data_IF_400623807999
#
_entry.id   IF_400623807999
#
_cell.length_a   1.000
_cell.length_b   1.000
_cell.length_c   1.000
_cell.angle_alpha   90.00
_cell.angle_beta   90.00
_cell.angle_gamma   90.00
#
_symmetry.space_group_name_H-M   'P 1'
#
loop_
_entity.id
_entity.type
_entity.pdbx_description
1 polymer ?
#
# COMPACT_ATOMS: atom_id res chain seq x y z
N UNK A 1 -47.27 -19.97 7.47
CA UNK A 1 -47.01 -20.77 7.82
C UNK A 1 -46.16 -20.49 9.22
N UNK A 2 -45.87 -20.47 10.60
CA UNK A 2 -45.29 -20.17 11.92
C UNK A 2 -43.89 -21.27 12.23
N UNK A 3 -42.89 -20.96 12.10
CA UNK A 3 -41.39 -21.33 12.72
C UNK A 3 -40.58 -20.40 13.68
N UNK A 4 -41.25 -19.64 14.89
CA UNK A 4 -40.39 -20.41 16.05
C UNK A 4 -39.16 -20.01 15.84
N UNK A 5 -38.45 -19.42 16.56
CA UNK A 5 -37.96 -18.90 17.69
C UNK A 5 -37.15 -20.00 18.37
N UNK A 6 -35.59 -19.21 18.75
CA UNK A 6 -34.39 -20.19 19.45
C UNK A 6 -33.44 -19.13 19.76
N UNK A 7 -34.02 -18.14 20.72
CA UNK A 7 -32.57 -17.05 21.42
C UNK A 7 -31.81 -17.62 22.30
N UNK A 8 -30.38 -18.04 22.16
CA UNK A 8 -29.13 -18.39 23.02
C UNK A 8 -29.01 -17.37 23.09
N UNK A 9 -28.43 -16.52 24.96
CA UNK A 9 -27.94 -16.00 25.36
C UNK A 9 -26.71 -16.90 25.91
N UNK A 10 -25.86 -16.83 25.70
CA UNK A 10 -24.56 -17.30 26.75
C UNK A 10 -24.16 -15.64 27.40
N UNK A 11 -23.97 -15.90 28.20
CA UNK A 11 -22.99 -14.49 29.23
C UNK A 11 -22.11 -15.57 29.81
N UNK A 12 -20.70 -15.06 29.56
CA UNK A 12 -19.19 -15.84 29.94
C UNK A 12 -18.71 -14.28 30.88
N UNK A 13 -18.86 -14.56 32.09
CA UNK A 13 -18.80 -13.98 33.70
C UNK A 13 -17.06 -14.31 33.45
N UNK A 14 -16.23 -13.55 32.80
CA UNK A 14 -14.82 -13.99 33.67
C UNK A 14 -14.80 -12.84 34.75
N UNK A 15 -14.25 -13.28 36.31
CA UNK A 15 -13.92 -11.91 37.12
C UNK A 15 -12.06 -12.90 37.21
N UNK A 16 -11.19 -11.59 36.90
CA UNK A 16 -9.76 -11.50 37.24
C UNK A 16 -9.37 -11.07 38.87
N UNK A 17 -8.92 -11.76 39.51
CA UNK A 17 -9.09 -11.57 40.96
C UNK A 17 -7.50 -10.21 41.09
N UNK A 18 -7.72 -8.94 41.56
CA UNK A 18 -6.53 -7.94 42.08
C UNK A 18 -6.28 -8.98 43.42
N UNK A 19 -4.51 -8.86 43.15
CA UNK A 19 -3.75 -9.13 43.78
C UNK A 19 -2.58 -7.88 44.23
N UNK A 20 -2.68 -7.48 45.23
CA UNK A 20 -1.86 -5.91 46.19
C UNK A 20 -0.75 -6.75 46.77
N UNK A 21 0.72 -7.03 46.74
CA UNK A 21 1.65 -7.56 47.59
C UNK A 21 2.85 -6.56 46.66
N UNK A 22 3.64 -6.26 47.53
CA UNK A 22 4.24 -5.01 48.94
C UNK A 22 5.39 -4.15 48.87
N UNK A 23 5.21 -3.25 49.31
CA UNK A 23 6.17 -1.95 49.62
C UNK A 23 7.30 -2.99 50.43
N UNK A 24 8.59 -3.12 49.93
CA UNK A 24 9.79 -3.25 50.67
C UNK A 24 10.46 -2.18 50.58
N UNK A 25 10.54 -1.12 51.19
CA UNK A 25 11.62 -0.16 51.71
C UNK A 25 13.14 -0.69 51.94
N UNK A 26 14.14 -0.27 50.74
CA UNK A 26 15.13 -0.40 50.94
C UNK A 26 15.98 0.24 51.60
N UNK A 27 17.33 -0.06 52.28
CA UNK A 27 18.17 0.34 53.14
C UNK A 27 18.82 1.92 52.29
N UNK A 28 19.63 2.81 52.81
CA UNK A 28 20.39 3.98 51.90
C UNK A 28 21.25 3.38 52.29
N UNK A 29 21.84 3.09 50.22
CA UNK A 29 23.02 2.93 50.52
C UNK A 29 23.87 4.35 50.18
N UNK A 30 25.20 3.93 50.45
CA UNK A 30 26.32 5.20 50.24
C UNK A 30 26.03 5.93 49.04
N UNK A 31 26.56 7.19 48.90
CA UNK A 31 25.48 7.83 47.98
C UNK A 31 27.29 7.79 46.92
N UNK A 32 26.79 7.29 45.41
CA UNK A 32 28.27 6.82 44.69
C UNK A 32 28.76 8.82 44.48
N UNK A 33 30.13 8.72 44.32
CA UNK A 33 30.88 9.45 44.26
C UNK A 33 30.85 9.98 42.50
N UNK A 34 30.05 10.72 42.00
CA UNK A 34 29.95 10.95 41.07
C UNK A 34 31.42 11.86 40.25
N UNK A 35 32.36 10.63 39.76
CA UNK A 35 33.52 11.34 38.39
C UNK A 35 32.80 11.91 37.05
N UNK A 36 32.66 13.07 37.51
CA UNK A 36 32.07 14.03 35.85
C UNK A 36 33.01 13.60 34.98
N UNK A 37 32.97 12.88 34.03
CA UNK A 37 33.36 12.25 32.88
C UNK A 37 32.77 13.00 31.50
N UNK A 38 33.66 14.35 31.26
CA UNK A 38 33.49 15.18 29.74
C UNK A 38 33.69 14.21 29.01
N UNK A 39 32.38 13.69 28.56
CA UNK A 39 32.15 13.05 27.50
C UNK A 39 32.51 14.05 26.31
N UNK A 40 33.36 14.18 25.04
CA UNK A 40 33.47 14.86 24.65
C UNK A 40 32.17 15.36 23.68
N UNK A 41 31.70 16.46 23.49
CA UNK A 41 30.14 16.92 23.09
C UNK A 41 31.13 16.27 21.06
N UNK A 42 29.83 15.49 20.92
CA UNK A 42 29.61 15.04 19.35
C UNK A 42 29.36 16.55 18.72
N UNK A 43 30.49 17.04 17.43
CA UNK A 43 30.12 17.72 16.54
C UNK A 43 28.66 17.46 16.01
N UNK A 44 28.05 18.20 15.81
CA UNK A 44 26.92 18.19 15.19
C UNK A 44 27.22 17.82 13.74
N UNK A 45 26.76 16.68 13.04
CA UNK A 45 26.75 15.61 11.94
C UNK A 45 26.15 16.69 11.19
N UNK A 46 26.78 17.18 10.16
CA UNK A 46 25.98 18.05 9.17
C UNK A 46 24.70 17.29 8.92
N UNK A 47 23.77 17.91 8.74
CA UNK A 47 22.14 17.14 8.06
C UNK A 47 22.52 17.24 6.74
N UNK A 48 22.10 15.21 6.24
CA UNK A 48 22.54 15.45 4.91
C UNK A 48 21.70 16.27 4.15
N UNK A 49 21.90 17.02 3.26
CA UNK A 49 20.92 17.87 2.43
C UNK A 49 20.42 16.93 1.36
N UNK A 50 18.75 17.07 1.62
CA UNK A 50 18.31 16.28 0.58
C UNK A 50 18.73 16.77 -0.60
N UNK A 51 19.04 16.01 -1.63
CA UNK A 51 19.19 15.85 -3.10
C UNK A 51 17.87 16.00 -3.40
N UNK A 52 17.61 16.82 -4.23
CA UNK A 52 15.63 16.66 -4.78
C UNK A 52 15.65 15.44 -5.80
N UNK A 53 14.66 14.74 -5.46
CA UNK A 53 14.52 13.13 -6.39
C UNK A 53 14.57 13.82 -7.88
N UNK A 54 15.02 13.31 -8.91
CA UNK A 54 15.03 13.38 -10.25
C UNK A 54 13.45 13.95 -10.40
N UNK A 55 12.97 14.94 -11.28
CA UNK A 55 11.90 15.40 -11.93
C UNK A 55 11.51 14.68 -13.12
N UNK A 56 10.46 13.40 -12.85
CA UNK A 56 10.71 12.78 -14.02
C UNK A 56 10.69 13.56 -15.07
N UNK A 57 11.02 13.15 -16.33
CA UNK A 57 11.46 14.10 -17.75
C UNK A 57 9.70 13.95 -18.42
N UNK A 58 8.96 14.87 -18.41
CA UNK A 58 7.41 14.79 -18.87
C UNK A 58 7.25 14.17 -20.51
N UNK A 59 8.42 14.56 -21.06
CA UNK A 59 9.11 14.16 -22.78
C UNK A 59 9.17 12.20 -22.41
N UNK A 60 9.56 12.14 -21.66
CA UNK A 60 9.44 10.14 -21.52
C UNK A 60 8.24 9.47 -21.21
N UNK A 61 7.38 10.33 -21.46
CA UNK A 61 6.07 9.49 -20.87
C UNK A 61 5.43 8.89 -22.15
N UNK A 62 5.10 7.30 -22.39
CA UNK A 62 4.16 6.71 -23.29
C UNK A 62 3.23 5.90 -22.63
N UNK A 63 1.76 6.51 -22.90
CA UNK A 63 1.08 5.27 -22.74
C UNK A 63 1.02 3.81 -22.93
N UNK A 64 2.16 3.82 -24.08
CA UNK A 64 2.11 2.08 -24.52
C UNK A 64 3.18 1.80 -23.54
N UNK A 65 3.78 1.99 -23.25
CA UNK A 65 5.33 1.66 -22.43
C UNK A 65 5.19 1.88 -20.97
N UNK A 66 4.90 0.58 -20.15
CA UNK A 66 4.64 0.61 -18.68
C UNK A 66 6.02 1.32 -18.12
N UNK A 67 7.36 0.91 -18.93
CA UNK A 67 8.57 1.38 -17.89
C UNK A 67 8.55 3.15 -18.06
N UNK A 68 7.51 3.77 -18.73
CA UNK A 68 7.54 5.08 -18.53
C UNK A 68 6.24 5.63 -17.64
N UNK A 69 5.76 4.49 -17.22
CA UNK A 69 4.74 5.39 -16.04
C UNK A 69 4.77 5.24 -14.62
N UNK A 70 4.20 6.76 -13.97
CA UNK A 70 4.62 6.96 -12.83
C UNK A 70 3.31 6.21 -11.84
N UNK A 71 3.71 5.71 -10.66
CA UNK A 71 2.69 5.59 -9.66
C UNK A 71 2.71 6.62 -8.50
N UNK A 72 1.66 7.25 -8.67
CA UNK A 72 1.37 8.37 -7.80
C UNK A 72 0.45 8.17 -7.06
N UNK A 73 0.06 9.08 -6.05
CA UNK A 73 -1.60 9.42 -5.50
C UNK A 73 -3.05 9.36 -6.49
N UNK A 74 -2.42 9.74 -7.18
CA UNK A 74 -3.34 10.21 -8.68
C UNK A 74 -3.66 8.64 -9.54
N UNK A 75 -2.57 7.80 -9.34
CA UNK A 75 -3.33 6.98 -10.02
C UNK A 75 -1.59 6.04 -10.27
N UNK A 76 -1.93 4.95 -11.42
CA UNK A 76 -0.75 4.27 -11.92
C UNK A 76 -1.15 4.83 -13.69
N UNK A 77 0.29 5.08 -14.09
CA UNK A 77 0.26 5.60 -15.82
C UNK A 77 -0.65 6.46 -16.19
N UNK A 78 -1.84 6.17 -17.36
CA UNK A 78 -3.11 6.53 -17.66
C UNK A 78 -3.59 5.79 -16.84
N UNK A 79 -3.55 5.18 -15.96
CA UNK A 79 -4.97 4.81 -14.97
C UNK A 79 -5.06 5.59 -14.12
N UNK A 80 -5.88 6.61 -14.11
CA UNK A 80 -6.01 7.90 -13.30
C UNK A 80 -7.69 7.76 -12.21
N UNK A 81 -7.63 7.46 -11.12
CA UNK A 81 -8.36 8.10 -10.07
C UNK A 81 -9.33 9.36 -11.01
N UNK A 82 -10.73 9.02 -10.21
CA UNK A 82 -11.65 10.08 -10.76
C UNK A 82 -12.06 10.27 -12.55
N UNK A 83 -11.32 9.55 -13.51
CA UNK A 83 -11.27 9.29 -14.50
C UNK A 83 -12.59 8.39 -14.90
N UNK A 84 -12.78 8.19 -16.38
CA UNK A 84 -13.88 6.78 -16.44
C UNK A 84 -13.17 5.69 -17.54
N UNK A 85 -13.22 4.53 -17.48
CA UNK A 85 -12.93 3.29 -18.07
C UNK A 85 -13.46 3.51 -19.54
N UNK A 86 -14.17 4.07 -20.18
CA UNK A 86 -14.19 4.75 -21.75
C UNK A 86 -12.85 5.57 -21.82
N UNK A 87 -12.62 6.41 -21.08
CA UNK A 87 -11.60 7.58 -21.35
C UNK A 87 -10.23 6.71 -21.35
N UNK A 88 -10.04 5.82 -20.20
CA UNK A 88 -8.75 4.97 -20.09
C UNK A 88 -8.31 4.08 -21.41
N UNK A 89 -9.59 3.28 -21.84
CA UNK A 89 -9.90 2.32 -23.05
C UNK A 89 -9.19 3.21 -24.45
N UNK A 90 -9.73 4.16 -24.54
CA UNK A 90 -9.46 4.69 -25.74
C UNK A 90 -7.68 5.87 -25.28
N UNK A 91 -7.15 5.84 -24.48
CA UNK A 91 -5.97 6.34 -24.01
C UNK A 91 -5.06 5.48 -24.29
N UNK A 92 -5.50 4.01 -23.56
CA UNK A 92 -4.11 2.42 -23.56
C UNK A 92 -4.09 1.97 -25.34
N UNK A 93 -5.34 2.64 -26.01
CA UNK A 93 -5.63 1.78 -27.74
C UNK A 93 -5.83 0.39 -27.23
N UNK A 94 -6.29 -0.41 -26.26
CA UNK A 94 -6.10 -1.75 -25.91
C UNK A 94 -7.61 -2.24 -25.23
N UNK A 95 -7.73 -3.43 -26.08
CA UNK A 95 -9.01 -3.83 -25.55
C UNK A 95 -8.82 -4.42 -24.22
N UNK A 96 -9.75 -4.21 -22.98
CA UNK A 96 -9.93 -4.83 -21.64
C UNK A 96 -10.47 -6.52 -21.44
N UNK A 97 -10.07 -6.71 -20.58
CA UNK A 97 -10.27 -8.05 -20.48
C UNK A 97 -11.45 -7.74 -19.48
N UNK A 98 -12.41 -7.74 -19.69
CA UNK A 98 -13.69 -7.21 -18.47
C UNK A 98 -14.73 -8.09 -18.15
N UNK A 99 -13.70 -8.85 -16.87
CA UNK A 99 -14.09 -9.46 -16.13
C UNK A 99 -15.72 -9.67 -15.36
N UNK A 100 -16.17 -8.41 -14.95
CA UNK A 100 -17.53 -8.07 -14.73
C UNK A 100 -18.03 -6.24 -14.72
N UNK A 101 -18.87 -6.04 -14.73
CA UNK A 101 -19.49 -4.47 -15.08
C UNK A 101 -18.34 -3.84 -14.41
N UNK A 102 -17.82 -2.76 -14.99
CA UNK A 102 -16.72 -1.81 -13.64
C UNK A 102 -15.42 -2.38 -13.56
N UNK A 103 -15.20 -3.27 -14.36
CA UNK A 103 -13.67 -4.05 -14.13
C UNK A 103 -12.80 -3.94 -14.82
N UNK A 104 -12.26 -3.57 -15.79
CA UNK A 104 -11.47 -3.73 -16.50
C UNK A 104 -10.19 -4.05 -16.34
N UNK A 105 -9.63 -5.32 -17.13
CA UNK A 105 -8.02 -5.56 -17.02
C UNK A 105 -7.35 -5.58 -18.25
N UNK A 106 -5.98 -5.21 -18.03
CA UNK A 106 -5.12 -4.60 -19.14
C UNK A 106 -4.29 -5.93 -19.04
N UNK A 107 -3.64 -6.77 -19.80
CA UNK A 107 -2.02 -7.49 -20.00
C UNK A 107 -0.99 -6.67 -20.47
N UNK A 108 0.43 -6.43 -20.38
CA UNK A 108 1.35 -5.54 -20.73
C UNK A 108 2.44 -6.15 -20.21
N UNK A 109 3.29 -6.24 -20.68
CA UNK A 109 4.98 -7.25 -20.15
C UNK A 109 4.28 -7.64 -19.03
N UNK A 110 3.84 -8.81 -18.96
CA UNK A 110 3.98 -9.83 -17.76
C UNK A 110 2.92 -8.77 -16.67
N UNK A 111 2.61 -7.99 -16.77
CA UNK A 111 1.92 -7.24 -15.38
C UNK A 111 0.83 -7.20 -15.71
N UNK A 112 -0.48 -7.28 -14.91
CA UNK A 112 -2.09 -7.35 -14.82
C UNK A 112 -2.41 -6.05 -14.06
N UNK A 113 -2.85 -5.00 -15.28
CA UNK A 113 -3.39 -3.78 -14.63
C UNK A 113 -5.00 -3.82 -14.99
N UNK A 114 -5.45 -3.56 -13.48
CA UNK A 114 -6.88 -3.57 -13.34
C UNK A 114 -7.15 -2.06 -13.19
N UNK A 115 -8.25 -1.48 -13.61
CA UNK A 115 -9.02 -0.32 -13.24
C UNK A 115 -10.83 -0.67 -12.92
N UNK A 116 -10.92 -0.32 -11.67
CA UNK A 116 -11.92 -0.22 -11.01
C UNK A 116 -12.98 1.08 -10.66
N UNK A 117 -14.25 1.36 -11.17
CA UNK A 117 -15.06 2.12 -11.52
C UNK A 117 -15.79 2.01 -10.16
N UNK A 118 -16.57 2.96 -9.30
CA UNK A 118 -17.09 2.77 -8.29
C UNK A 118 -18.76 2.53 -8.20
N UNK A 119 -19.55 2.96 -6.81
CA UNK A 119 -20.55 2.07 -6.87
C UNK A 119 -21.76 1.80 -7.83
N UNK A 120 -22.08 2.73 -8.79
CA UNK A 120 -22.27 1.93 -9.84
C UNK A 120 -21.57 1.35 -11.14
N UNK A 121 -21.21 0.05 -11.00
CA UNK A 121 -20.56 -0.70 -12.11
C UNK A 121 -21.30 -0.63 -13.45
N UNK A 122 -22.42 -0.37 -13.48
CA UNK A 122 -23.50 -0.08 -14.87
C UNK A 122 -23.20 0.86 -15.77
N UNK A 123 -22.70 1.86 -14.60
CA UNK A 123 -22.57 3.69 -15.02
C UNK A 123 -21.09 3.66 -15.79
N UNK A 124 -20.89 3.58 -17.32
CA UNK A 124 -19.74 3.69 -18.14
C UNK A 124 -19.07 5.57 -17.70
N UNK A 125 -19.59 6.09 -16.87
CA UNK A 125 -19.04 7.13 -16.33
C UNK A 125 -19.12 7.36 -14.54
N UNK A 126 -19.08 5.91 -14.16
CA UNK A 126 -18.63 6.15 -12.61
C UNK A 126 -17.29 6.32 -13.11
N UNK A 127 -16.83 7.21 -11.98
CA UNK A 127 -15.42 7.02 -11.79
C UNK A 127 -14.64 6.37 -11.56
N UNK A 128 -13.03 6.12 -11.26
CA UNK A 128 -11.75 4.93 -11.31
C UNK A 128 -11.99 5.37 -9.76
N UNK A 129 -12.03 4.19 -8.62
CA UNK A 129 -11.89 4.67 -7.59
C UNK A 129 -10.76 3.64 -7.01
N UNK A 130 -10.29 2.81 -7.67
CA UNK A 130 -9.12 1.59 -7.35
C UNK A 130 -8.03 1.66 -9.15
N UNK A 131 -6.90 1.64 -8.98
CA UNK A 131 -6.35 1.14 -10.24
C UNK A 131 -5.04 -0.06 -9.11
N UNK A 132 -4.67 -1.01 -10.14
CA UNK A 132 -3.97 -2.26 -9.33
C UNK A 132 -3.10 -2.28 -10.49
N UNK A 133 -1.82 -2.61 -10.30
CA UNK A 133 -0.49 -3.44 -10.87
C UNK A 133 -0.40 -4.70 -9.97
N UNK A 134 -0.43 -5.52 -10.56
CA UNK A 134 0.00 -7.27 -10.23
C UNK A 134 1.09 -7.93 -11.38
N UNK A 135 2.06 -8.75 -10.42
CA UNK A 135 3.23 -9.96 -11.31
C UNK A 135 1.70 -10.91 -11.55
N UNK A 136 2.15 -11.46 -12.30
CA UNK A 136 1.40 -12.47 -12.88
C UNK A 136 2.75 -13.46 -13.43
N UNK A 137 2.49 -14.91 -13.56
CA UNK A 137 3.28 -16.16 -13.89
C UNK A 137 4.26 -15.74 -15.01
N UNK A 138 3.97 -14.80 -16.15
CA UNK A 138 5.09 -14.20 -17.13
C UNK A 138 5.88 -12.88 -16.87
N UNK A 139 5.93 -12.53 -15.32
CA UNK A 139 6.49 -11.34 -15.19
C UNK A 139 8.09 -11.59 -15.04
N UNK A 140 8.60 -10.87 -15.68
CA UNK A 140 10.55 -10.60 -15.69
C UNK A 140 10.89 -9.80 -14.69
N UNK A 141 11.44 -9.74 -13.73
CA UNK A 141 11.71 -8.62 -12.60
C UNK A 141 12.87 -7.04 -13.27
N UNK A 142 13.15 -7.80 -14.09
CA UNK A 142 14.40 -6.77 -14.78
C UNK A 142 13.01 -6.33 -16.18
N UNK A 143 11.96 -6.44 -16.23
CA UNK A 143 11.39 -5.92 -16.92
C UNK A 143 11.20 -3.88 -16.59
N UNK A 144 11.45 -3.11 -17.33
CA UNK A 144 10.62 -1.18 -17.08
C UNK A 144 9.06 -1.94 -16.64
N UNK A 145 8.80 -1.16 -15.36
CA UNK A 145 7.82 -1.08 -14.32
C UNK A 145 7.23 0.25 -14.56
N UNK A 146 6.04 0.35 -14.17
CA UNK A 146 5.67 1.68 -12.92
C UNK A 146 6.30 1.85 -11.74
N UNK A 147 6.80 2.55 -11.71
CA UNK A 147 7.54 2.97 -10.24
C UNK A 147 7.17 4.34 -9.47
N UNK A 148 7.28 4.93 -8.26
CA UNK A 148 7.06 5.61 -7.62
C UNK A 148 7.78 6.91 -8.56
N UNK A 149 8.45 8.30 -7.90
CA UNK A 149 9.17 8.72 -7.66
C UNK A 149 9.85 8.04 -6.98
N UNK A 150 10.21 7.78 -6.05
CA UNK A 150 11.23 7.25 -5.29
C UNK A 150 11.93 5.75 -5.86
N UNK A 151 11.62 5.06 -7.04
CA UNK A 151 12.14 4.53 -7.87
C UNK A 151 11.27 3.01 -7.32
N UNK A 152 10.16 3.23 -6.05
CA UNK A 152 9.42 1.48 -6.12
C UNK A 152 8.28 0.60 -6.80
N UNK A 153 8.31 -0.34 -7.26
CA UNK A 153 7.07 -1.02 -7.75
C UNK A 153 6.99 -2.18 -7.12
N UNK A 154 6.30 -3.14 -8.45
CA UNK A 154 6.47 -4.21 -8.65
C UNK A 154 7.87 -4.60 -8.86
N UNK A 155 8.50 -5.65 -8.36
CA UNK A 155 9.82 -6.55 -8.09
C UNK A 155 11.02 -5.65 -7.05
N UNK A 156 10.11 -4.43 -5.96
CA UNK A 156 11.06 -4.10 -5.05
C UNK A 156 11.03 -4.78 -4.15
N UNK A 157 11.87 -4.97 -3.51
CA UNK A 157 11.96 -5.77 -2.26
C UNK A 157 11.36 -4.90 -0.55
N UNK A 158 10.50 -5.38 0.00
CA UNK A 158 10.19 -4.60 1.00
C UNK A 158 11.38 -3.80 1.62
N UNK A 159 12.55 -4.35 1.87
CA UNK A 159 13.61 -3.48 3.04
C UNK A 159 13.80 -1.99 1.54
N UNK A 160 13.83 -1.95 0.63
CA UNK A 160 13.99 -1.06 -1.07
C UNK A 160 12.60 -0.16 -0.19
N UNK A 161 11.47 -0.86 -0.31
CA UNK A 161 10.55 0.13 0.38
C UNK A 161 10.57 0.84 1.31
N UNK A 162 10.96 0.33 2.69
CA UNK A 162 11.50 1.12 4.08
C UNK A 162 12.48 1.99 3.87
N UNK A 163 13.27 1.46 2.82
CA UNK A 163 14.56 2.53 2.53
C UNK A 163 13.75 3.70 1.98
N UNK A 164 13.18 3.71 1.41
CA UNK A 164 12.87 4.87 0.50
C UNK A 164 11.90 5.67 0.92
N UNK A 165 10.87 4.53 2.00
CA UNK A 165 9.63 5.81 2.72
C UNK A 165 10.51 4.98 3.95
N UNK A 166 10.97 5.68 4.92
CA UNK A 166 10.78 5.18 6.63
C UNK A 166 9.77 5.31 7.35
N UNK A 167 9.01 6.36 7.30
CA UNK A 167 7.49 6.05 7.65
C UNK A 167 6.77 5.76 7.23
N UNK A 168 6.99 4.63 6.43
CA UNK A 168 5.68 4.38 5.59
C UNK A 168 4.83 3.43 7.09
N UNK A 169 3.47 3.26 6.14
CA UNK A 169 2.45 2.62 7.42
C UNK A 169 2.25 1.65 7.27
N UNK A 170 1.75 0.87 7.95
CA UNK A 170 1.07 -1.15 7.46
C UNK A 170 -0.24 -0.91 8.21
N UNK A 171 -0.57 -1.91 7.74
CA UNK A 171 -1.83 -2.95 8.33
C UNK A 171 -2.28 -4.43 7.85
N UNK A 172 -3.06 -4.86 8.34
CA UNK A 172 -3.61 -6.24 8.07
C UNK A 172 -4.31 -6.15 7.10
N UNK A 173 -4.57 -6.58 5.64
CA UNK A 173 -5.47 -7.03 5.20
C UNK A 173 -6.55 -7.80 5.52
N UNK A 174 -7.83 -8.07 4.77
CA UNK A 174 -8.97 -9.19 5.55
C UNK A 174 -8.05 -10.73 5.23
N UNK A 175 -6.98 -11.02 4.28
CA UNK A 175 -6.23 -11.82 4.52
C UNK A 175 -5.36 -12.60 5.07
N UNK A 176 -4.86 -11.58 6.38
CA UNK A 176 -3.95 -11.31 7.59
C UNK A 176 -2.94 -10.82 7.02
N UNK A 177 -2.04 -10.12 5.33
CA UNK A 177 -1.12 -9.93 5.25
C UNK A 177 -0.33 -8.38 5.62
N UNK A 178 0.60 -8.13 6.07
CA UNK A 178 0.88 -6.36 6.02
C UNK A 178 0.83 -6.00 4.73
N UNK A 179 0.25 -5.27 4.36
CA UNK A 179 0.38 -4.14 3.22
C UNK A 179 0.78 -2.81 3.94
N UNK A 180 1.90 -2.62 3.19
CA UNK A 180 2.43 -1.44 3.29
C UNK A 180 1.38 -0.03 2.36
N UNK A 181 1.71 1.04 3.11
CA UNK A 181 0.41 2.36 2.68
C UNK A 181 1.43 3.66 2.92
N UNK A 182 1.20 4.44 1.97
CA UNK A 182 1.44 5.81 1.50
C UNK A 182 0.24 6.63 1.99
N UNK A 183 -0.18 7.08 2.71
CA UNK A 183 -1.74 7.91 2.57
C UNK A 183 -1.47 9.32 2.25
N UNK A 184 -2.29 9.86 0.96
CA UNK A 184 -2.81 11.04 0.83
C UNK A 184 -4.10 11.27 1.90
N UNK A 185 -4.24 12.46 1.18
CA UNK A 185 -5.92 13.40 1.53
C UNK A 185 -6.80 12.87 0.92
N UNK A 186 -6.93 12.38 0.29
CA UNK A 186 -7.97 11.45 -0.75
C UNK A 186 -7.94 9.98 -1.02
N UNK A 187 -6.71 9.62 -1.06
CA UNK A 187 -5.88 8.58 -1.65
C UNK A 187 -5.27 7.82 -0.62
N UNK A 188 -4.67 6.66 -1.34
CA UNK A 188 -3.64 5.40 -0.58
C UNK A 188 -2.98 4.57 -1.77
N UNK A 189 -1.55 4.74 -1.88
CA UNK A 189 -0.56 3.77 -2.16
C UNK A 189 -0.07 2.49 -1.54
N UNK A 190 -1.07 0.97 -1.95
CA UNK A 190 -1.05 0.25 -1.11
C UNK A 190 0.42 -0.41 -2.04
N UNK A 191 1.56 -1.39 -1.01
CA UNK A 191 2.15 -1.86 -1.77
C UNK A 191 2.18 -3.83 -0.61
N UNK A 192 1.96 -4.71 -1.67
CA UNK A 192 1.67 -6.24 -0.99
C UNK A 192 2.76 -6.98 -1.34
N UNK A 193 3.51 -7.99 -0.34
CA UNK A 193 4.13 -8.75 -0.95
C UNK A 193 3.53 -10.07 -0.79
N UNK A 194 2.56 -10.28 -0.86
CA UNK A 194 1.97 -11.48 -0.44
C UNK A 194 2.58 -12.84 0.03
N UNK A 195 3.29 -12.39 1.29
CA UNK A 195 3.97 -13.46 2.27
C UNK A 195 5.52 -13.62 1.77
N UNK A 196 5.83 -12.74 0.43
CA UNK A 196 7.32 -12.93 0.21
C UNK A 196 8.00 -11.76 0.68
N UNK A 197 9.33 -11.63 0.95
CA UNK A 197 9.80 -10.02 0.76
C UNK A 197 9.64 -8.83 -0.45
N UNK A 198 8.88 -9.72 -2.01
CA UNK A 198 9.14 -8.81 -2.83
C UNK A 198 7.72 -8.60 -2.98
N UNK A 199 7.32 -6.75 -3.38
CA UNK A 199 6.21 -6.50 -4.13
C UNK A 199 5.74 -7.18 -5.24
N UNK A 200 4.76 -7.92 -5.38
CA UNK A 200 4.01 -8.15 -5.97
C UNK A 200 2.48 -7.31 -6.33
N UNK A 201 1.87 -6.71 -5.70
CA UNK A 201 1.14 -5.95 -5.74
C UNK A 201 1.22 -4.44 -5.58
N UNK A 202 0.83 -3.48 -6.37
CA UNK A 202 0.49 -2.13 -6.16
C UNK A 202 -0.56 -1.87 -6.64
N UNK A 203 -1.28 -1.13 -5.49
CA UNK A 203 -2.47 -0.18 -5.89
C UNK A 203 -2.82 1.24 -5.43
N UNK A 204 -3.59 1.78 -6.20
CA UNK A 204 -3.95 3.08 -5.86
C UNK A 204 -5.76 3.28 -5.60
N UNK A 205 -5.67 3.51 -4.61
CA UNK A 205 -7.14 3.85 -4.18
C UNK A 205 -7.48 4.47 -3.64
N UNK A 206 -8.94 5.20 -3.72
CA UNK A 206 -9.88 5.82 -2.55
C UNK A 206 -10.24 5.31 -1.55
N UNK A 207 -9.89 4.10 -1.19
CA UNK A 207 -10.97 3.23 -0.50
C UNK A 207 -9.65 3.43 0.78
N UNK A 208 -9.90 3.18 2.48
CA UNK A 208 -9.28 3.16 3.56
C UNK A 208 -8.54 1.67 3.53
N UNK A 209 -8.93 0.29 2.55
CA UNK A 209 -8.30 -0.67 2.37
C UNK A 209 -8.70 -1.14 1.38
N UNK A 210 -7.53 -2.15 0.72
CA UNK A 210 -7.74 -2.68 -0.87
C UNK A 210 -8.24 -3.93 -0.44
N UNK A 211 -9.25 -4.13 -1.62
CA UNK A 211 -9.86 -5.18 -1.29
C UNK A 211 -9.32 -6.68 -1.72
N UNK A 212 -9.62 -7.98 -1.57
CA UNK A 212 -9.01 -8.72 -1.82
C UNK A 212 -8.89 -9.44 -3.22
N UNK A 213 -10.06 -9.09 -4.12
CA UNK A 213 -10.18 -9.33 -5.39
C UNK A 213 -10.86 -7.94 -6.11
N UNK A 214 -10.53 -8.28 -7.28
CA UNK A 214 -11.08 -7.16 -8.36
C UNK A 214 -11.71 -8.07 -9.41
N UNK A 215 -10.60 -8.77 -10.18
CA UNK A 215 -11.19 -10.00 -10.41
C UNK A 215 -9.90 -11.03 -10.76
N UNK A 216 -10.40 -12.36 -11.33
CA UNK A 216 -9.28 -13.60 -11.22
C UNK A 216 -8.08 -12.92 -12.15
N UNK A 217 -7.00 -13.11 -10.62
CA UNK A 217 -5.11 -12.77 -11.24
C UNK A 217 -4.90 -13.68 -12.61
#
# INVERSE_FOLDING_TARGET
MKIRSGLALAVLSFAVALTASGCSAADPAPAPTVTVTVTPSATASAEPTDSPAPTPDADSYDPADPGTWLVSLDGIGPMRLGGTLPALQTELGLTPDTCRAGVDSYSLDGLAYTAVSGIDESDPQAPIVAVRSLAVDSFDPSAEVPRTAEGIGVGSTVAELQSAYPMIETYQNRGGETVYRISGDESTINFEPMGSDEIVIVTVTTSAEVAPEYCGA
#
